data_IF_859810120864
#
_entry.id   IF_859810120864
#
_cell.length_a   1.000
_cell.length_b   1.000
_cell.length_c   1.000
_cell.angle_alpha   90.00
_cell.angle_beta   90.00
_cell.angle_gamma   90.00
#
_symmetry.space_group_name_H-M   'P 1'
#
loop_
_entity.id
_entity.type
_entity.pdbx_description
1 polymer ?
#
# COMPACT_ATOMS: atom_id res chain seq x y z
N UNK A 1 -9.43 -17.47 18.05
CA UNK A 1 -9.66 -18.03 16.73
C UNK A 1 -9.87 -17.17 15.67
N UNK A 2 -8.77 -17.07 14.93
CA UNK A 2 -8.98 -15.70 13.31
C UNK A 2 -10.29 -16.63 12.82
N UNK A 3 -11.73 -15.62 12.98
CA UNK A 3 -12.61 -15.70 12.11
C UNK A 3 -12.14 -15.88 10.65
N UNK A 4 -13.12 -17.03 10.33
CA UNK A 4 -13.14 -17.29 8.93
C UNK A 4 -13.32 -16.39 7.84
N UNK A 5 -13.45 -14.78 8.06
CA UNK A 5 -13.22 -13.67 7.20
C UNK A 5 -12.24 -13.42 7.57
N UNK A 6 -11.25 -13.55 8.20
CA UNK A 6 -10.13 -12.82 8.48
C UNK A 6 -9.15 -13.94 7.67
N UNK A 7 -9.19 -15.04 7.12
CA UNK A 7 -8.62 -16.05 5.70
C UNK A 7 -8.56 -15.59 4.67
N UNK A 8 -10.26 -15.68 4.98
CA UNK A 8 -10.86 -14.94 3.40
C UNK A 8 -10.23 -13.58 3.12
N UNK A 9 -10.20 -12.32 3.74
CA UNK A 9 -9.79 -11.20 3.65
C UNK A 9 -8.05 -11.18 3.36
N UNK A 10 -7.51 -11.84 3.90
CA UNK A 10 -6.59 -12.54 3.52
C UNK A 10 -5.92 -12.89 2.19
N UNK A 11 -6.56 -14.31 1.66
CA UNK A 11 -6.40 -14.48 0.65
C UNK A 11 -7.06 -14.00 -0.86
N UNK A 12 -7.71 -12.52 -0.21
CA UNK A 12 -8.43 -11.94 -1.19
C UNK A 12 -7.60 -10.75 -1.40
N UNK A 13 -6.40 -10.61 -0.27
CA UNK A 13 -5.90 -9.41 -0.87
C UNK A 13 -4.91 -9.87 -2.02
N UNK A 14 -4.44 -11.03 -1.50
CA UNK A 14 -2.96 -12.22 -2.43
C UNK A 14 -3.66 -12.69 -3.70
N UNK A 15 -5.14 -12.74 -3.84
CA UNK A 15 -5.14 -13.07 -5.33
C UNK A 15 -5.36 -11.62 -5.93
N UNK A 16 -5.48 -10.49 -5.08
CA UNK A 16 -6.36 -9.51 -6.13
C UNK A 16 -4.91 -8.77 -6.75
N UNK A 17 -3.86 -8.79 -5.72
CA UNK A 17 -2.68 -8.14 -6.63
C UNK A 17 -1.87 -9.20 -7.36
N UNK A 18 -1.78 -10.45 -7.27
CA UNK A 18 -1.25 -11.36 -7.67
C UNK A 18 -1.69 -12.33 -9.11
N UNK A 19 -3.20 -12.39 -8.88
CA UNK A 19 -4.04 -12.89 -10.13
C UNK A 19 -4.93 -12.44 -10.71
N UNK A 20 -5.65 -11.36 -9.81
CA UNK A 20 -6.30 -10.09 -10.35
C UNK A 20 -5.61 -8.99 -11.24
N UNK A 21 -4.80 -8.91 -12.17
CA UNK A 21 -3.67 -8.08 -13.18
C UNK A 21 -4.46 -6.66 -12.81
N UNK A 22 -4.67 -6.29 -11.28
CA UNK A 22 -4.96 -4.72 -11.61
C UNK A 22 -3.72 -3.76 -11.94
N UNK A 23 -2.93 -4.20 -11.43
CA UNK A 23 -1.41 -3.69 -11.43
C UNK A 23 -0.91 -4.63 -12.46
N UNK A 24 -0.56 -4.52 -13.63
CA UNK A 24 0.18 -5.89 -14.42
C UNK A 24 1.65 -5.88 -13.73
N UNK A 25 2.02 -5.95 -12.33
CA UNK A 25 2.82 -6.20 -11.81
C UNK A 25 2.74 -7.23 -11.03
N UNK A 26 3.22 -8.37 -11.76
CA UNK A 26 3.72 -10.04 -11.16
C UNK A 26 4.78 -9.89 -10.37
N UNK A 27 5.57 -8.80 -10.08
CA UNK A 27 6.92 -8.73 -9.42
C UNK A 27 6.77 -8.14 -7.81
N UNK A 28 5.41 -7.81 -7.90
CA UNK A 28 4.99 -7.40 -6.22
C UNK A 28 5.05 -8.22 -5.06
N UNK A 29 4.39 -9.73 -5.67
CA UNK A 29 3.98 -10.47 -5.02
C UNK A 29 5.60 -11.21 -4.95
N UNK A 30 5.90 -11.44 -5.38
CA UNK A 30 7.65 -12.09 -5.60
C UNK A 30 8.57 -11.64 -4.95
N UNK A 31 8.90 -10.14 -5.25
CA UNK A 31 9.62 -9.37 -3.86
C UNK A 31 9.17 -8.60 -2.65
N UNK A 32 7.64 -8.63 -2.67
CA UNK A 32 7.56 -8.00 -1.06
C UNK A 32 7.39 -9.08 -0.33
N UNK A 33 8.38 -9.08 0.98
CA UNK A 33 9.06 -10.12 1.84
C UNK A 33 7.29 -10.95 2.21
N UNK A 34 6.78 -9.76 3.00
CA UNK A 34 5.31 -10.16 3.57
C UNK A 34 4.51 -11.42 2.29
N UNK A 35 4.52 -10.50 1.81
CA UNK A 35 3.00 -11.50 0.57
C UNK A 35 3.78 -12.49 -0.03
N UNK A 36 5.24 -12.88 0.26
CA UNK A 36 5.63 -14.27 -0.11
C UNK A 36 5.86 -14.90 0.78
N UNK A 37 5.91 -14.66 2.37
CA UNK A 37 5.55 -15.63 3.66
C UNK A 37 4.35 -16.35 3.49
N UNK A 38 3.20 -14.76 3.21
CA UNK A 38 1.99 -15.85 3.37
C UNK A 38 1.29 -16.19 2.49
N UNK A 39 1.82 -15.98 1.21
CA UNK A 39 2.27 -17.11 0.43
C UNK A 39 2.34 -18.27 0.33
N UNK A 40 3.38 -18.68 1.28
CA UNK A 40 3.68 -19.81 1.85
C UNK A 40 2.70 -20.48 3.35
N UNK A 41 2.38 -19.67 3.49
CA UNK A 41 1.66 -20.33 4.38
C UNK A 41 0.10 -20.64 3.87
N UNK A 42 -0.58 -20.20 2.38
CA UNK A 42 -2.06 -20.15 2.06
C UNK A 42 -1.21 -21.40 1.23
N UNK A 43 -0.63 -21.26 0.60
CA UNK A 43 -0.09 -22.61 -0.05
C UNK A 43 -0.07 -23.82 0.72
N UNK A 44 0.17 -24.20 1.71
CA UNK A 44 0.17 -25.07 2.80
C UNK A 44 -1.29 -25.30 3.63
N UNK A 45 -1.60 -24.27 3.62
CA UNK A 45 -3.28 -24.65 3.92
C UNK A 45 -4.58 -24.66 3.43
N UNK A 46 -4.11 -23.66 1.95
CA UNK A 46 -5.23 -23.38 1.32
C UNK A 46 -5.12 -24.35 -0.19
N UNK A 47 -5.52 -25.20 -0.71
CA UNK A 47 -5.42 -26.78 -1.22
C UNK A 47 -6.50 -27.19 -1.47
N UNK A 48 -6.62 -27.83 -3.07
CA UNK A 48 -8.03 -28.98 -3.32
C UNK A 48 -9.04 -28.45 -3.30
N UNK A 49 -10.20 -28.85 -2.48
CA UNK A 49 -11.49 -28.40 -2.36
C UNK A 49 -11.76 -27.13 -1.88
N UNK A 50 -11.05 -27.00 -0.83
CA UNK A 50 -11.14 -25.87 0.01
C UNK A 50 -11.12 -24.99 -1.05
N UNK A 51 -9.58 -25.03 -1.26
CA UNK A 51 -9.13 -23.56 -2.32
C UNK A 51 -10.61 -23.76 -3.71
N UNK A 52 -10.77 -24.29 -4.17
CA UNK A 52 -11.69 -24.81 -5.36
C UNK A 52 -13.02 -23.83 -4.95
N UNK A 53 -13.65 -24.45 -4.20
CA UNK A 53 -15.12 -24.55 -3.57
C UNK A 53 -14.86 -22.82 -3.25
N UNK A 54 -14.01 -22.32 -2.32
CA UNK A 54 -13.89 -21.00 -1.91
C UNK A 54 -13.56 -19.98 -3.14
N UNK A 55 -12.88 -20.29 -4.05
CA UNK A 55 -12.42 -19.34 -4.92
C UNK A 55 -13.51 -19.26 -6.32
N UNK A 56 -14.63 -20.44 -6.34
CA UNK A 56 -15.71 -20.73 -7.18
C UNK A 56 -16.66 -19.89 -6.87
N UNK A 57 -16.79 -19.70 -5.33
CA UNK A 57 -18.11 -18.98 -5.10
C UNK A 57 -17.74 -17.22 -4.76
N UNK A 58 -16.54 -16.87 -5.29
CA UNK A 58 -15.94 -15.50 -5.53
C UNK A 58 -15.45 -15.15 -6.38
N UNK A 59 -15.63 -16.13 -7.80
CA UNK A 59 -14.79 -15.73 -8.98
C UNK A 59 -15.65 -14.39 -9.86
N UNK A 60 -16.97 -14.52 -9.58
CA UNK A 60 -17.60 -13.25 -10.57
C UNK A 60 -16.86 -12.38 -9.37
N UNK A 61 -17.11 -11.82 -8.57
CA UNK A 61 -16.80 -10.84 -7.89
C UNK A 61 -15.50 -10.35 -8.30
N UNK A 62 -14.25 -11.30 -8.90
CA UNK A 62 -13.23 -10.77 -9.44
C UNK A 62 -13.10 -10.81 -10.79
N UNK A 63 -14.14 -11.26 -11.46
CA UNK A 63 -14.79 -11.32 -12.88
C UNK A 63 -14.81 -9.83 -13.05
N UNK A 64 -15.85 -8.87 -12.14
CA UNK A 64 -16.48 -8.13 -12.13
C UNK A 64 -15.14 -6.85 -11.96
N UNK A 65 -14.25 -6.57 -10.72
CA UNK A 65 -13.25 -5.69 -10.53
C UNK A 65 -12.09 -6.08 -11.45
N UNK A 66 -12.03 -6.73 -12.10
CA UNK A 66 -10.78 -7.46 -13.54
C UNK A 66 -11.17 -6.36 -14.66
N UNK A 67 -12.85 -6.82 -14.92
CA UNK A 67 -13.48 -5.93 -16.35
C UNK A 67 -13.44 -4.31 -15.86
N UNK A 68 -13.42 -4.02 -14.45
CA UNK A 68 -13.21 -2.68 -14.36
C UNK A 68 -11.88 -2.46 -14.21
N UNK A 69 -10.77 -2.99 -13.97
CA UNK A 69 -9.84 -2.34 -14.07
C UNK A 69 -8.85 -2.46 -15.33
N UNK A 70 -9.25 -3.10 -16.55
CA UNK A 70 -9.27 -3.24 -17.36
C UNK A 70 -9.16 -2.48 -18.26
N UNK A 71 -10.76 -1.40 -17.68
CA UNK A 71 -11.21 -0.43 -18.82
C UNK A 71 -10.48 1.03 -18.08
N UNK A 72 -9.76 0.85 -16.92
CA UNK A 72 -8.90 2.23 -16.50
C UNK A 72 -7.52 2.37 -16.84
N UNK A 73 -7.14 3.32 -17.65
CA UNK A 73 -5.88 3.34 -18.35
C UNK A 73 -4.58 3.86 -17.93
N UNK A 74 -5.35 5.14 -16.74
CA UNK A 74 -4.37 5.91 -16.05
C UNK A 74 -3.98 5.22 -14.42
N UNK A 75 -2.75 5.56 -14.40
CA UNK A 75 -2.45 4.55 -12.73
C UNK A 75 -2.86 5.47 -11.32
N UNK A 76 -2.96 6.61 -11.61
CA UNK A 76 -3.72 7.72 -10.26
C UNK A 76 -5.19 7.03 -10.62
N UNK A 77 -6.02 6.66 -11.82
CA UNK A 77 -7.22 5.79 -11.44
C UNK A 77 -7.32 4.82 -11.08
N UNK A 78 -6.15 3.47 -11.70
CA UNK A 78 -5.68 2.48 -10.95
C UNK A 78 -5.87 2.06 -9.36
N UNK A 79 -5.35 3.24 -8.76
CA UNK A 79 -4.50 3.40 -7.21
C UNK A 79 -6.16 4.16 -6.67
N UNK A 80 -7.05 5.02 -7.36
CA UNK A 80 -8.48 5.53 -6.70
C UNK A 80 -9.57 4.39 -6.73
N UNK A 81 -9.45 3.50 -7.53
CA UNK A 81 -9.95 1.99 -7.65
C UNK A 81 -9.82 0.77 -6.80
N UNK A 82 -8.25 0.98 -6.83
CA UNK A 82 -7.79 0.76 -5.83
C UNK A 82 -8.28 0.42 -3.95
N UNK A 83 -8.28 2.00 -3.96
CA UNK A 83 -8.31 2.66 -2.89
C UNK A 83 -9.94 1.91 -2.09
N UNK A 84 -10.93 2.36 -3.63
CA UNK A 84 -12.13 2.31 -3.30
C UNK A 84 -12.71 0.73 -2.99
N UNK A 85 -12.28 0.16 -4.10
CA UNK A 85 -12.74 -1.41 -3.77
C UNK A 85 -12.67 -1.68 -1.93
N UNK A 86 -10.85 -1.56 -1.45
CA UNK A 86 -10.33 -1.93 -0.11
C UNK A 86 -11.42 -1.06 1.22
N UNK A 87 -11.82 -0.01 0.86
CA UNK A 87 -12.37 0.96 1.94
C UNK A 87 -13.85 -0.03 1.60
N UNK A 88 -14.79 -0.26 0.27
CA UNK A 88 -15.74 -0.96 0.36
C UNK A 88 -16.08 -2.31 1.17
N UNK A 89 -15.13 -2.61 0.60
CA UNK A 89 -14.90 -4.37 1.25
C UNK A 89 -14.52 -3.98 2.69
N UNK A 90 -13.55 -3.12 3.43
CA UNK A 90 -13.48 -3.28 4.74
C UNK A 90 -14.73 -2.87 5.35
N UNK A 91 -15.33 -1.92 5.31
CA UNK A 91 -17.00 -1.47 5.66
C UNK A 91 -17.52 -2.19 5.99
N UNK A 92 -17.79 -3.00 4.79
CA UNK A 92 -18.71 -4.47 4.55
C UNK A 92 -18.08 -5.47 5.47
N UNK A 93 -16.43 -5.75 5.87
CA UNK A 93 -16.04 -6.70 6.27
C UNK A 93 -16.34 -6.63 8.29
N UNK A 94 -15.22 -5.60 8.41
CA UNK A 94 -15.79 -5.23 9.55
C UNK A 94 -15.71 -3.79 10.70
N UNK A 95 -17.68 -3.37 10.07
CA UNK A 95 -17.85 -2.18 10.38
C UNK A 95 -17.57 -1.42 11.68
N UNK A 96 -16.99 -2.26 12.33
CA UNK A 96 -17.21 -1.87 13.68
C UNK A 96 -15.54 -1.36 14.12
N UNK A 97 -14.44 -2.24 13.39
CA UNK A 97 -13.06 -2.08 13.40
C UNK A 97 -12.96 -1.34 12.01
N UNK A 98 -13.68 -0.71 11.04
CA UNK A 98 -13.71 0.42 10.26
C UNK A 98 -13.87 1.66 10.58
N UNK A 99 -15.05 1.86 11.76
CA UNK A 99 -15.17 3.11 12.71
C UNK A 99 -14.27 3.46 13.58
N UNK A 100 -13.55 2.47 13.96
CA UNK A 100 -11.94 2.46 15.48
C UNK A 100 -11.09 2.56 15.09
N UNK A 101 -10.44 2.52 13.75
CA UNK A 101 -9.39 2.25 12.99
C UNK A 101 -9.64 3.19 11.95
N UNK A 102 -10.28 4.20 12.19
CA UNK A 102 -10.96 4.91 10.88
C UNK A 102 -9.61 5.45 10.10
N UNK A 103 -9.17 4.82 9.15
CA UNK A 103 -8.92 5.12 7.71
C UNK A 103 -8.68 6.66 7.89
N UNK A 104 -7.71 7.16 8.34
CA UNK A 104 -7.96 8.93 8.28
C UNK A 104 -7.06 8.96 7.57
N UNK A 105 -7.69 9.44 6.14
CA UNK A 105 -7.02 10.11 5.48
C UNK A 105 -6.13 11.25 5.85
N UNK A 106 -5.41 11.34 6.38
CA UNK A 106 -4.82 12.53 6.34
C UNK A 106 -4.45 13.50 5.25
N UNK A 107 -5.66 14.55 5.51
CA UNK A 107 -5.24 15.25 3.59
C UNK A 107 -4.17 15.70 3.50
N UNK A 108 -3.63 15.60 2.39
CA UNK A 108 -2.67 15.86 1.21
C UNK A 108 -2.21 17.20 2.02
N UNK A 109 -2.78 18.26 2.11
CA UNK A 109 -2.65 19.22 2.14
C UNK A 109 -2.20 19.66 3.83
N UNK A 110 -2.29 19.17 4.67
CA UNK A 110 -2.08 18.57 6.00
C UNK A 110 -0.96 17.95 6.05
N UNK A 111 -0.35 17.22 5.32
CA UNK A 111 0.67 16.26 4.91
C UNK A 111 2.21 17.43 4.54
N UNK A 112 1.43 17.89 3.54
CA UNK A 112 2.20 18.83 3.01
C UNK A 112 2.72 20.32 3.63
N UNK A 113 2.20 20.73 4.58
CA UNK A 113 2.46 21.33 5.20
C UNK A 113 2.94 21.49 6.50
N UNK A 114 3.55 19.62 7.12
CA UNK A 114 4.27 19.34 7.73
C UNK A 114 5.48 19.14 7.54
N UNK A 115 5.49 18.33 6.46
CA UNK A 115 7.04 18.11 5.39
C UNK A 115 7.71 19.59 5.28
N UNK A 116 6.78 20.91 5.20
CA UNK A 116 7.66 22.15 4.68
C UNK A 116 7.99 22.70 5.71
N UNK A 117 6.79 22.43 7.18
CA UNK A 117 7.36 22.98 8.54
C UNK A 117 8.55 21.93 8.58
N UNK A 118 9.02 20.69 8.59
CA UNK A 118 9.69 19.91 8.87
C UNK A 118 11.50 20.35 8.55
N UNK A 119 11.11 20.68 7.21
CA UNK A 119 12.41 21.23 6.59
C UNK A 119 12.74 22.54 7.24
N UNK A 120 11.88 23.28 7.12
CA UNK A 120 12.05 24.97 7.20
C UNK A 120 13.13 24.70 8.78
N UNK A 121 12.13 24.16 10.15
CA UNK A 121 13.15 23.51 11.23
C UNK A 121 13.96 23.22 10.99
N UNK A 122 14.42 22.43 10.35
CA UNK A 122 15.96 21.23 9.84
C UNK A 122 16.56 22.59 9.59
N UNK A 123 16.32 23.35 8.52
CA UNK A 123 17.61 24.24 8.11
C UNK A 123 17.73 25.48 9.03
N UNK A 124 16.75 25.64 9.61
CA UNK A 124 16.91 26.68 10.88
C UNK A 124 17.55 26.76 11.71
N UNK A 125 17.64 25.29 12.33
CA UNK A 125 18.47 24.82 13.71
C UNK A 125 19.36 23.93 13.58
N UNK A 126 19.74 23.43 12.34
CA UNK A 126 20.35 22.57 11.97
C UNK A 126 21.08 22.31 10.67
N UNK A 127 20.88 23.86 10.22
CA UNK A 127 21.68 24.16 8.57
C UNK A 127 21.42 22.37 7.63
N UNK A 128 20.26 21.96 7.51
CA UNK A 128 20.16 20.47 6.98
C UNK A 128 18.63 20.72 6.11
N UNK A 129 18.75 20.02 5.06
CA UNK A 129 17.60 19.78 4.64
C UNK A 129 17.17 18.40 4.83
N UNK A 130 15.50 18.06 4.70
CA UNK A 130 14.71 16.58 4.78
C UNK A 130 15.40 15.30 3.59
N UNK A 131 16.35 16.15 2.84
CA UNK A 131 16.76 15.64 1.58
C UNK A 131 18.27 15.22 1.73
N UNK A 132 18.86 15.99 2.61
CA UNK A 132 20.46 16.08 2.67
C UNK A 132 20.92 14.43 3.68
N UNK A 133 21.76 13.74 3.59
CA UNK A 133 22.54 12.71 3.54
C UNK A 133 22.45 13.01 5.09
N UNK A 134 22.53 11.53 5.74
CA UNK A 134 22.28 11.67 6.65
C UNK A 134 21.06 12.29 7.68
N UNK A 135 20.46 12.26 7.19
CA UNK A 135 18.53 12.55 7.85
C UNK A 135 18.05 11.43 7.61
N UNK A 136 17.93 10.77 8.55
CA UNK A 136 17.16 9.80 8.65
C UNK A 136 15.41 10.00 8.51
N UNK A 137 14.58 9.57 8.28
CA UNK A 137 13.20 10.07 8.16
C UNK A 137 12.27 8.50 8.48
N UNK A 138 11.30 8.67 9.72
CA UNK A 138 10.95 7.88 10.34
C UNK A 138 9.53 7.86 10.54
N UNK A 139 8.09 7.30 9.51
CA UNK A 139 7.19 6.93 9.60
C UNK A 139 6.78 5.81 10.39
N UNK A 140 6.04 5.95 11.60
CA UNK A 140 6.27 5.30 12.54
C UNK A 140 4.66 4.03 12.22
N UNK A 141 3.71 4.93 11.87
CA UNK A 141 2.34 4.75 11.32
C UNK A 141 1.90 5.22 9.97
N UNK A 142 2.35 4.51 9.17
CA UNK A 142 1.96 4.93 7.86
C UNK A 142 0.77 5.08 7.40
N UNK A 143 0.11 4.22 7.15
CA UNK A 143 -1.66 3.49 7.06
C UNK A 143 -1.52 3.80 5.32
N UNK A 144 -2.17 4.40 4.23
CA UNK A 144 -1.69 4.43 3.22
C UNK A 144 -0.47 4.67 2.63
N UNK A 145 0.30 5.37 3.55
CA UNK A 145 1.82 5.87 2.79
C UNK A 145 1.76 7.15 2.63
N UNK A 146 0.44 8.16 2.77
CA UNK A 146 0.31 9.54 2.32
C UNK A 146 1.47 10.31 2.84
N UNK A 147 2.17 10.17 3.71
CA UNK A 147 3.05 11.06 4.06
C UNK A 147 4.69 10.79 3.62
N UNK A 148 4.78 9.35 3.05
CA UNK A 148 5.83 9.25 2.22
C UNK A 148 5.79 9.47 0.82
N UNK A 149 4.54 8.81 0.12
CA UNK A 149 4.34 9.68 -1.11
C UNK A 149 4.48 10.96 -1.04
N UNK A 150 3.73 12.00 -0.37
CA UNK A 150 4.08 13.54 0.01
C UNK A 150 5.89 13.72 -0.33
N UNK A 151 6.05 12.88 0.56
CA UNK A 151 7.76 13.40 0.51
C UNK A 151 8.32 12.67 -0.26
N UNK A 152 8.32 11.98 -0.94
CA UNK A 152 9.20 11.50 -2.62
C UNK A 152 8.40 12.60 -3.47
N UNK A 153 7.35 12.82 -3.10
CA UNK A 153 7.50 14.47 -4.41
C UNK A 153 8.22 15.37 -3.89
N UNK A 154 8.38 15.70 -2.30
CA UNK A 154 8.96 16.89 -1.81
C UNK A 154 10.50 16.53 -2.35
N UNK A 155 11.23 15.74 -2.11
CA UNK A 155 12.92 15.42 -2.34
C UNK A 155 12.93 15.65 -3.82
N UNK A 156 14.11 15.83 -4.13
CA UNK A 156 14.66 16.16 -4.93
C UNK A 156 15.21 14.90 -5.93
N UNK A 157 14.84 14.84 -7.26
CA UNK A 157 15.27 13.25 -7.93
C UNK A 157 16.28 13.01 -7.78
N UNK A 158 17.37 13.81 -8.14
CA UNK A 158 18.83 13.49 -7.69
C UNK A 158 19.28 12.89 -6.60
N UNK A 159 18.35 13.69 -5.54
CA UNK A 159 18.58 13.06 -3.99
C UNK A 159 17.64 11.63 -3.84
N UNK A 160 16.71 11.65 -4.30
CA UNK A 160 15.40 10.52 -4.20
C UNK A 160 16.12 9.14 -3.82
N UNK A 161 17.00 8.76 -4.65
CA UNK A 161 16.99 7.17 -5.17
C UNK A 161 18.03 6.92 -3.80
N UNK A 162 19.04 7.56 -3.49
CA UNK A 162 19.64 7.28 -1.86
C UNK A 162 18.91 7.30 -1.00
N UNK A 163 17.81 8.49 -0.83
CA UNK A 163 17.23 8.86 0.22
C UNK A 163 16.22 7.13 0.65
N UNK A 164 15.45 7.06 -0.56
CA UNK A 164 14.27 6.20 -0.70
C UNK A 164 15.16 4.57 -0.79
N UNK A 165 16.60 4.24 -0.59
CA UNK A 165 17.07 2.93 -0.84
C UNK A 165 17.71 2.65 0.97
N UNK A 166 17.78 3.95 1.32
CA UNK A 166 18.76 4.15 3.05
C UNK A 166 18.22 5.40 3.86
N UNK A 167 17.30 5.61 3.65
CA UNK A 167 17.34 6.99 4.81
C UNK A 167 15.60 7.51 4.86
N UNK A 168 14.75 6.55 4.24
CA UNK A 168 12.89 6.62 4.53
C UNK A 168 12.28 5.52 5.27
N UNK A 169 12.20 5.58 6.25
CA UNK A 169 11.52 4.52 7.02
C UNK A 169 10.06 4.49 6.70
N UNK A 170 9.25 3.05 6.84
CA UNK A 170 7.94 3.16 7.40
C UNK A 170 7.40 2.15 8.19
N UNK A 171 6.69 2.33 9.14
CA UNK A 171 6.13 1.22 9.59
C UNK A 171 4.57 1.23 9.76
N UNK A 172 4.03 -0.28 9.08
CA UNK A 172 2.15 -0.39 9.69
C UNK A 172 2.16 -1.71 10.14
N UNK A 173 1.11 -1.84 10.94
CA UNK A 173 0.65 -3.15 11.63
C UNK A 173 -0.39 -3.69 10.53
N UNK A 174 -1.26 -3.01 10.58
CA UNK A 174 -1.87 -3.34 9.40
C UNK A 174 -1.75 -4.10 8.24
N UNK A 175 -2.48 -5.30 7.98
CA UNK A 175 -1.79 -5.80 6.61
C UNK A 175 -2.03 -5.41 5.36
N UNK A 176 -3.38 -4.46 5.55
CA UNK A 176 -3.74 -4.22 4.03
C UNK A 176 -3.34 -2.67 3.79
N UNK A 177 -3.19 -1.84 5.14
CA UNK A 177 -2.75 -0.28 4.77
C UNK A 177 -1.67 -0.08 4.52
N UNK A 178 -0.62 -1.62 5.06
CA UNK A 178 0.97 -1.79 4.64
C UNK A 178 1.02 -2.45 3.09
N UNK A 179 -0.03 -3.10 2.91
CA UNK A 179 0.53 -3.53 0.88
C UNK A 179 -0.09 -2.10 0.39
N UNK A 180 -1.05 -1.06 0.67
CA UNK A 180 -1.17 -0.18 0.11
C UNK A 180 -0.29 0.91 -0.43
N UNK A 181 0.22 0.78 1.26
CA UNK A 181 1.63 2.10 0.99
C UNK A 181 2.77 1.44 0.41
N UNK A 182 2.80 0.16 -0.14
CA UNK A 182 3.86 -0.01 -0.82
C UNK A 182 4.01 0.03 -2.01
N UNK A 183 2.32 -0.37 -2.62
CA UNK A 183 2.46 -0.17 -4.09
C UNK A 183 2.32 1.31 -4.30
N UNK A 184 1.97 2.15 -3.37
CA UNK A 184 1.72 3.68 -3.52
C UNK A 184 2.98 4.57 -3.47
N UNK A 185 4.31 3.56 -2.82
CA UNK A 185 5.17 4.53 -2.27
C UNK A 185 6.22 4.15 -3.93
N UNK A 186 6.33 2.54 -3.94
CA UNK A 186 6.76 2.26 -5.21
C UNK A 186 6.74 2.56 -6.83
N UNK A 187 5.32 2.69 -6.88
CA UNK A 187 4.71 3.44 -8.15
C UNK A 187 5.52 4.92 -8.12
N UNK A 188 5.71 5.54 -7.01
CA UNK A 188 6.29 6.78 -7.22
C UNK A 188 7.36 6.98 -7.34
N UNK A 189 8.31 5.94 -6.45
CA UNK A 189 9.78 5.68 -6.62
C UNK A 189 10.29 5.25 -8.23
N UNK A 190 9.49 4.55 -8.74
CA UNK A 190 9.42 3.61 -9.76
C UNK A 190 9.08 4.59 -11.21
N UNK A 191 8.25 5.38 -11.00
CA UNK A 191 7.62 5.92 -12.11
C UNK A 191 8.18 7.54 -12.29
N UNK A 192 8.87 7.99 -11.69
CA UNK A 192 9.75 8.90 -11.53
C UNK A 192 11.45 8.13 -12.02
N UNK A 193 11.39 7.49 -13.47
CA UNK A 193 12.65 7.42 -14.01
C UNK A 193 13.91 7.92 -13.49
N UNK A 194 14.35 6.96 -12.27
CA UNK A 194 16.23 7.16 -12.01
C UNK A 194 16.82 7.04 -13.16
#
# INVERSE_FOLDING_TARGET
MPDKASRSLHCWILDLTGKVSIFNESQFHRENNIARELGNVINTFFVGSVRRNMLGSIEHYYGVIRRTAANIYNHQEKQKFLKAIYENFYKAYNPKAADRLGIVYTPSEIVKFMIESVDYLLDKHFGKLLQDKNVEILDPATGTGTFITELIEYINKDKLKYKYQHEIHCNEVAILPYYIANLNIEFLSTGQKM
#
